data_IF_459107567582
#
_entry.id   IF_459107567582
#
_cell.length_a   1.000
_cell.length_b   1.000
_cell.length_c   1.000
_cell.angle_alpha   90.00
_cell.angle_beta   90.00
_cell.angle_gamma   90.00
#
_symmetry.space_group_name_H-M   'P 1'
#
loop_
_entity.id
_entity.type
_entity.pdbx_description
1 polymer ?
#
# COMPACT_ATOMS: atom_id res chain seq x y z
N UNK A 1 -13.96 -11.57 13.18
CA UNK A 1 -13.63 -10.39 12.74
C UNK A 1 -14.63 -9.59 12.40
N UNK A 2 -14.93 -8.29 12.51
CA UNK A 2 -16.12 -7.48 11.52
C UNK A 2 -16.19 -7.42 10.46
N UNK A 3 -17.34 -7.43 9.41
CA UNK A 3 -17.39 -7.76 7.94
C UNK A 3 -16.54 -6.62 7.06
N UNK A 4 -16.53 -5.56 7.42
CA UNK A 4 -16.23 -3.91 7.15
C UNK A 4 -14.26 -4.07 7.34
N UNK A 5 -14.23 -4.83 8.63
CA UNK A 5 -12.58 -4.78 8.66
C UNK A 5 -12.26 -6.27 7.92
N UNK A 6 -12.55 -6.96 7.48
CA UNK A 6 -12.94 -8.40 6.76
C UNK A 6 -12.41 -8.19 4.86
N UNK A 7 -13.62 -7.07 4.30
CA UNK A 7 -13.27 -6.28 3.54
C UNK A 7 -12.06 -5.74 3.56
N UNK A 8 -11.50 -4.73 4.33
CA UNK A 8 -10.63 -3.92 4.27
C UNK A 8 -9.59 -4.36 4.53
N UNK A 9 -9.24 -5.73 5.00
CA UNK A 9 -7.89 -6.65 4.90
C UNK A 9 -8.13 -7.06 3.33
N UNK A 10 -9.12 -7.48 2.92
CA UNK A 10 -8.80 -7.73 1.38
C UNK A 10 -8.34 -6.65 0.11
N UNK A 11 -8.73 -5.50 0.53
CA UNK A 11 -8.11 -4.09 -0.04
C UNK A 11 -6.62 -4.48 0.68
N UNK A 12 -6.59 -4.56 1.70
CA UNK A 12 -4.86 -4.16 1.71
C UNK A 12 -3.81 -5.70 1.29
N UNK A 13 -4.62 -6.44 0.77
CA UNK A 13 -4.00 -7.73 0.20
C UNK A 13 -3.58 -7.59 -1.06
N UNK A 14 -5.04 -6.85 -1.65
CA UNK A 14 -4.84 -6.38 -3.19
C UNK A 14 -3.92 -5.16 -3.02
N UNK A 15 -3.68 -4.75 -2.38
CA UNK A 15 -2.64 -3.43 -2.65
C UNK A 15 -1.02 -4.20 -2.46
N UNK A 16 -1.23 -5.59 -1.23
CA UNK A 16 0.49 -5.85 -1.27
C UNK A 16 0.41 -6.27 -2.57
N UNK A 17 0.11 -6.92 -2.90
CA UNK A 17 0.01 -7.55 -4.58
C UNK A 17 0.48 -6.85 -5.40
N UNK A 18 -0.45 -5.60 -5.68
CA UNK A 18 -0.21 -4.63 -6.69
C UNK A 18 0.88 -3.78 -6.43
N UNK A 19 1.69 -3.25 -5.04
CA UNK A 19 3.05 -3.00 -4.58
C UNK A 19 4.02 -3.78 -4.93
N UNK A 20 4.06 -5.41 -5.05
CA UNK A 20 5.10 -6.12 -5.53
C UNK A 20 4.81 -6.20 -6.66
N UNK A 21 4.11 -6.21 -7.86
CA UNK A 21 4.03 -6.25 -9.12
C UNK A 21 4.58 -4.93 -9.71
N UNK A 22 4.52 -4.07 -9.22
CA UNK A 22 4.74 -2.22 -9.41
C UNK A 22 6.54 -2.37 -8.98
N UNK A 23 6.69 -3.03 -8.10
CA UNK A 23 7.76 -3.58 -7.41
C UNK A 23 9.05 -3.99 -8.51
N UNK A 24 8.59 -4.79 -8.52
CA UNK A 24 8.85 -5.90 -9.98
C UNK A 24 9.09 -5.22 -11.10
N UNK A 25 7.92 -4.52 -11.61
CA UNK A 25 8.40 -3.98 -13.12
C UNK A 25 9.36 -2.64 -12.78
N UNK A 26 9.27 -2.07 -11.81
CA UNK A 26 10.54 -1.22 -11.92
C UNK A 26 12.04 -1.52 -11.98
N UNK A 27 11.66 -2.39 -11.17
CA UNK A 27 13.32 -3.09 -11.11
C UNK A 27 13.56 -3.94 -12.24
N UNK A 28 12.85 -4.27 -13.02
CA UNK A 28 12.84 -4.87 -14.76
C UNK A 28 13.45 -3.11 -15.70
N UNK A 29 12.37 -2.48 -15.15
CA UNK A 29 12.92 -0.95 -16.01
C UNK A 29 14.28 -0.16 -15.40
N UNK A 30 14.35 -0.30 -14.00
CA UNK A 30 15.96 -0.04 -13.90
C UNK A 30 17.12 -1.11 -14.50
N UNK A 31 17.32 -2.54 -14.62
CA UNK A 31 17.59 -3.34 -15.07
C UNK A 31 17.88 -2.86 -16.61
N UNK A 32 17.02 -2.20 -17.46
CA UNK A 32 17.06 -2.29 -18.99
C UNK A 32 17.36 -1.03 -18.72
N UNK A 33 17.35 0.50 -18.13
CA UNK A 33 17.64 1.97 -18.05
C UNK A 33 19.59 1.57 -17.86
N UNK A 34 19.63 0.30 -16.66
CA UNK A 34 21.45 0.13 -16.32
C UNK A 34 22.16 -0.42 -17.62
N UNK A 35 21.77 -1.11 -18.60
CA UNK A 35 21.98 -1.87 -19.66
C UNK A 35 22.43 -1.13 -20.52
N UNK A 36 21.45 0.46 -20.85
CA UNK A 36 21.81 1.38 -22.30
C UNK A 36 22.14 2.56 -21.23
N UNK A 37 22.96 2.22 -19.96
CA UNK A 37 24.34 3.54 -19.43
C UNK A 37 22.92 5.46 -19.47
N UNK A 38 21.82 4.21 -19.04
CA UNK A 38 20.67 6.14 -18.29
C UNK A 38 21.04 5.91 -16.84
N UNK A 39 20.97 7.69 -16.56
CA UNK A 39 21.09 8.09 -15.59
C UNK A 39 19.89 7.40 -14.37
N UNK A 40 18.51 7.24 -15.21
CA UNK A 40 17.81 6.92 -14.29
C UNK A 40 17.74 5.57 -13.39
N UNK A 41 18.17 4.87 -13.63
CA UNK A 41 18.30 3.50 -12.98
C UNK A 41 18.13 3.32 -11.66
N UNK A 42 19.53 3.99 -11.02
CA UNK A 42 19.64 3.78 -9.53
C UNK A 42 18.25 4.45 -8.70
N UNK A 43 17.39 5.54 -9.62
CA UNK A 43 16.29 5.75 -8.91
C UNK A 43 14.82 4.40 -9.08
N UNK A 44 14.82 4.35 -10.41
CA UNK A 44 13.93 3.34 -10.47
C UNK A 44 14.28 2.33 -9.34
N UNK A 45 15.49 1.56 -9.46
CA UNK A 45 15.71 0.12 -8.33
C UNK A 45 15.54 0.67 -6.80
N UNK A 46 15.99 1.85 -6.67
CA UNK A 46 15.36 2.52 -5.09
C UNK A 46 13.73 2.86 -4.83
N UNK A 47 12.84 2.38 -5.67
CA UNK A 47 11.80 2.83 -5.61
C UNK A 47 10.50 1.91 -5.68
N UNK A 48 11.49 1.07 -6.93
CA UNK A 48 10.93 -0.45 -7.12
C UNK A 48 11.48 -1.32 -5.71
N UNK A 49 12.34 -1.07 -4.65
CA UNK A 49 12.91 -2.43 -3.73
C UNK A 49 11.47 -1.45 -2.87
N UNK A 50 11.52 0.20 -2.66
CA UNK A 50 10.29 0.44 -1.53
C UNK A 50 8.82 0.48 -1.58
N UNK A 51 8.45 -0.46 -2.98
CA UNK A 51 7.27 -0.88 -3.17
C UNK A 51 7.48 -2.29 -2.91
N UNK A 52 8.37 -3.71 -2.95
CA UNK A 52 8.52 -4.54 -2.23
C UNK A 52 8.65 -4.59 -0.94
N UNK A 53 9.19 -3.88 -0.33
CA UNK A 53 9.21 -3.23 1.19
C UNK A 53 7.70 -3.36 2.11
N UNK A 54 7.30 -1.81 0.83
CA UNK A 54 5.66 -1.81 1.21
C UNK A 54 4.60 -3.24 1.44
N UNK A 55 4.89 -3.54 -0.10
CA UNK A 55 4.30 -5.39 -0.03
C UNK A 55 4.34 -6.01 0.85
N UNK A 56 5.68 -6.46 1.06
CA UNK A 56 5.83 -7.38 2.36
C UNK A 56 5.45 -7.16 3.54
N UNK A 57 5.41 -5.91 3.74
CA UNK A 57 4.95 -5.46 5.45
C UNK A 57 3.27 -5.38 5.76
N UNK A 58 2.66 -4.42 4.05
CA UNK A 58 1.44 -4.58 3.68
C UNK A 58 1.02 -6.45 4.04
N UNK A 59 1.43 -7.66 3.62
CA UNK A 59 1.41 -8.63 3.60
C UNK A 59 1.33 -9.21 4.81
N UNK A 60 2.26 -9.09 5.99
CA UNK A 60 2.39 -8.92 7.07
C UNK A 60 1.67 -8.95 7.82
N UNK A 61 0.36 -7.67 7.81
CA UNK A 61 -0.30 -6.64 8.31
C UNK A 61 -1.86 -7.32 8.23
N UNK A 62 -1.73 -7.69 6.68
CA UNK A 62 -3.09 -8.61 6.46
C UNK A 62 -2.73 -10.08 6.73
N UNK A 63 -1.76 -10.85 7.11
CA UNK A 63 -1.63 -12.31 7.59
C UNK A 63 -1.93 -12.29 8.92
N UNK A 64 -1.59 -10.90 10.28
CA UNK A 64 -1.89 -10.96 11.49
C UNK A 64 -2.83 -10.41 11.63
N UNK A 65 -4.18 -9.85 10.69
CA UNK A 65 -5.01 -8.89 11.16
C UNK A 65 -5.98 -9.90 12.07
N UNK A 66 -6.17 -11.30 11.60
CA UNK A 66 -6.94 -12.17 12.54
C UNK A 66 -6.01 -12.13 14.34
N UNK A 67 -5.12 -11.83 14.32
CA UNK A 67 -4.33 -12.04 15.72
C UNK A 67 -4.63 -10.43 16.81
N UNK A 68 -5.75 -9.74 15.88
CA UNK A 68 -6.18 -8.29 16.79
C UNK A 68 -4.86 -7.74 17.15
N UNK A 69 -3.70 -7.56 16.47
CA UNK A 69 -2.94 -7.08 17.40
C UNK A 69 -2.85 -5.38 16.90
N UNK A 70 -2.38 -4.32 18.21
CA UNK A 70 -3.27 -3.06 17.53
C UNK A 70 -2.25 -1.94 17.24
N UNK A 71 -1.09 -3.13 16.38
CA UNK A 71 -0.01 -2.43 15.49
C UNK A 71 -0.01 -2.20 14.48
N UNK A 72 -0.92 -3.69 13.92
CA UNK A 72 -1.38 -3.68 12.43
C UNK A 72 -2.23 -2.78 11.93
N UNK A 73 -2.88 -2.41 12.67
CA UNK A 73 -4.01 -0.94 12.47
C UNK A 73 -3.01 0.36 12.35
N UNK A 74 -2.09 0.68 13.45
CA UNK A 74 -1.33 1.95 13.25
C UNK A 74 -0.97 1.94 11.88
N UNK A 75 0.01 0.51 11.40
CA UNK A 75 1.20 0.22 10.41
C UNK A 75 0.00 0.44 9.38
N UNK A 76 -1.30 0.15 8.89
CA UNK A 76 -2.14 -0.07 7.85
C UNK A 76 -2.24 1.07 7.64
N UNK A 77 -2.85 2.01 8.58
CA UNK A 77 -3.80 3.40 8.36
C UNK A 77 -2.33 4.07 8.24
N UNK A 78 -0.87 4.19 8.67
CA UNK A 78 0.27 5.21 8.38
C UNK A 78 0.39 4.96 6.66
N UNK A 79 -0.04 3.71 6.43
CA UNK A 79 0.58 3.22 4.83
C UNK A 79 -0.43 3.96 3.75
N UNK A 80 -1.47 3.92 4.23
CA UNK A 80 -2.54 4.25 3.68
C UNK A 80 -2.38 5.94 3.63
N UNK A 81 -2.57 6.32 4.58
CA UNK A 81 -2.28 7.78 4.58
C UNK A 81 -1.14 8.59 3.52
N UNK A 82 0.04 7.64 3.38
CA UNK A 82 1.01 7.67 2.70
C UNK A 82 0.57 7.63 1.30
N UNK A 83 0.02 6.50 0.79
CA UNK A 83 -0.99 6.32 -0.23
C UNK A 83 -1.52 7.27 -0.79
N UNK A 84 -2.28 7.73 0.24
CA UNK A 84 -3.37 8.88 -0.25
C UNK A 84 -2.81 9.73 -0.77
N UNK A 85 -1.17 10.51 0.00
CA UNK A 85 -0.80 11.97 -0.52
C UNK A 85 0.00 11.61 -1.27
N UNK A 86 0.33 10.73 -1.37
CA UNK A 86 0.86 10.04 -3.42
C UNK A 86 0.21 9.98 -4.11
N UNK A 87 -1.23 9.81 -4.10
CA UNK A 87 -2.17 9.56 -5.45
C UNK A 87 -2.66 10.93 -5.31
N UNK A 88 -2.90 11.78 -4.33
CA UNK A 88 -2.95 13.29 -4.35
C UNK A 88 -2.01 14.37 -5.33
N UNK A 89 -0.29 13.98 -5.34
CA UNK A 89 0.34 13.99 -6.02
C UNK A 89 0.33 13.76 -7.21
N UNK A 90 0.00 12.75 -7.52
CA UNK A 90 -0.27 11.78 -8.93
C UNK A 90 -1.27 12.60 -9.99
N UNK A 91 -2.68 13.09 -8.93
CA UNK A 91 -3.59 13.96 -9.59
C UNK A 91 -3.18 15.30 -10.03
N UNK A 92 -2.12 16.32 -9.69
CA UNK A 92 -1.67 16.84 -10.18
C UNK A 92 -0.72 17.20 -11.00
N UNK A 93 0.09 15.66 -11.80
CA UNK A 93 0.56 15.01 -12.87
C UNK A 93 -0.58 14.76 -14.02
N UNK A 94 -1.58 14.70 -13.86
CA UNK A 94 -2.94 14.42 -14.43
C UNK A 94 -3.21 13.10 -14.81
N UNK A 95 -3.12 12.14 -13.38
CA UNK A 95 -3.32 10.82 -13.48
C UNK A 95 -4.67 10.47 -12.98
N UNK A 96 -6.05 10.81 -13.96
CA UNK A 96 -7.44 10.24 -13.27
C UNK A 96 -7.09 8.75 -12.71
N UNK A 97 -6.44 7.38 -13.09
CA UNK A 97 -6.71 6.88 -12.05
C UNK A 97 -6.36 6.53 -10.59
N UNK A 98 -5.63 7.85 -10.19
CA UNK A 98 -4.70 8.17 -8.70
C UNK A 98 -6.16 8.46 -7.62
N UNK A 99 -7.72 8.67 -8.76
CA UNK A 99 -9.03 9.09 -8.05
C UNK A 99 -9.08 7.73 -7.09
N UNK A 100 -9.05 6.74 -8.09
CA UNK A 100 -9.26 5.19 -7.75
C UNK A 100 -8.38 4.61 -6.32
N UNK A 101 -7.52 5.43 -6.50
CA UNK A 101 -6.08 4.95 -5.31
C UNK A 101 -6.93 5.58 -4.13
N UNK A 102 -6.99 7.12 -4.20
CA UNK A 102 -7.43 7.36 -2.83
C UNK A 102 -9.09 6.89 -2.82
N UNK A 103 -9.91 6.84 -3.25
CA UNK A 103 -11.04 6.15 -2.30
C UNK A 103 -10.44 4.89 -1.87
N UNK A 104 -10.15 4.15 -2.36
CA UNK A 104 -10.03 2.75 -2.23
C UNK A 104 -8.92 2.52 -0.92
N UNK A 105 -7.77 3.23 -0.57
CA UNK A 105 -7.45 3.92 0.53
C UNK A 105 -8.19 4.28 1.64
N UNK A 106 -9.13 5.84 1.38
CA UNK A 106 -9.77 6.23 2.39
C UNK A 106 -10.84 5.07 2.77
N UNK A 107 -11.31 4.24 2.06
CA UNK A 107 -12.20 2.88 2.39
C UNK A 107 -11.86 2.42 3.40
N UNK A 108 -10.37 1.33 3.12
CA UNK A 108 -9.89 1.27 4.41
C UNK A 108 -9.56 1.94 5.52
N UNK A 109 -8.92 3.09 5.09
CA UNK A 109 -8.72 4.15 6.81
C UNK A 109 -9.93 4.10 7.37
N UNK A 110 -11.33 4.14 6.77
CA UNK A 110 -12.37 4.20 7.01
C UNK A 110 -12.68 3.03 8.57
N UNK A 111 -12.25 1.78 7.36
CA UNK A 111 -12.69 0.84 8.45
C UNK A 111 -11.98 0.50 9.67
N UNK A 112 -10.38 0.64 9.76
CA UNK A 112 -9.68 0.54 10.34
C UNK A 112 -9.93 1.28 11.75
N UNK A 113 -10.42 3.49 11.48
CA UNK A 113 -10.37 4.16 12.11
C UNK A 113 -11.92 3.40 12.78
N UNK A 114 -13.07 3.26 12.07
CA UNK A 114 -14.11 2.59 12.92
C UNK A 114 -14.41 2.37 14.27
N UNK A 115 -15.26 2.69 14.70
CA UNK A 115 -15.45 1.74 15.97
C UNK A 115 -15.45 1.12 16.29
N UNK A 116 -15.64 -0.03 14.93
CA UNK A 116 -16.06 -1.72 15.43
C UNK A 116 -14.05 -2.03 14.75
N UNK A 117 -14.00 -1.36 14.16
CA UNK A 117 -11.67 -1.76 13.62
C UNK A 117 -11.03 -1.40 14.86
N UNK A 118 -11.45 -0.20 15.33
CA UNK A 118 -10.83 0.27 16.82
C UNK A 118 -10.58 -1.01 17.98
N UNK A 119 -12.28 -1.36 18.27
CA UNK A 119 -12.38 -2.59 19.33
C UNK A 119 -11.47 -3.83 18.83
N UNK A 120 -11.90 -3.80 17.45
CA UNK A 120 -11.39 -5.51 17.02
C UNK A 120 -9.69 -5.99 17.67
N UNK A 121 -9.28 -4.43 17.11
CA UNK A 121 -7.40 -4.45 17.22
C UNK A 121 -6.94 -3.83 18.60
N UNK A 122 -8.42 -3.81 19.38
CA UNK A 122 -7.99 -3.30 20.52
C UNK A 122 -8.03 -4.42 22.05
N UNK A 123 -8.65 -5.19 21.51
CA UNK A 123 -9.30 -6.57 22.04
C UNK A 123 -8.31 -7.87 22.50
#
# INVERSE_FOLDING_TARGET
>A
MPKSVKFAVGGVVFQAVMNALVGFLLMALASDEADHGGDGAGFLQFIGLLSVAISLLLAVCAALSGKRLGWVRTTVVVIEVVSIASSVFALFSGSIPSVLGILIAGAIIRAFVSAEGKAWFSA
#
